data_IF_228766341671
#
_entry.id   IF_228766341671
#
_cell.length_a   1.000
_cell.length_b   1.000
_cell.length_c   1.000
_cell.angle_alpha   90.00
_cell.angle_beta   90.00
_cell.angle_gamma   90.00
#
_symmetry.space_group_name_H-M   'P 1'
#
loop_
_entity.id
_entity.type
_entity.pdbx_description
1 polymer ?
#
# COMPACT_ATOMS: atom_id res chain seq x y z
N UNK A 1 14.42 -13.63 -12.58
CA UNK A 1 13.76 -13.61 -11.87
C UNK A 1 14.18 -14.87 -10.87
N UNK A 2 14.16 -14.83 -9.97
CA UNK A 2 13.88 -15.84 -8.61
C UNK A 2 12.79 -16.50 -8.77
N UNK A 3 12.29 -17.97 -9.08
CA UNK A 3 11.33 -18.77 -8.55
C UNK A 3 11.07 -18.90 -7.24
N UNK A 4 10.24 -19.47 -6.25
CA UNK A 4 9.72 -19.76 -5.31
C UNK A 4 9.51 -21.21 -5.09
N UNK A 5 9.41 -22.44 -4.31
CA UNK A 5 9.70 -23.86 -4.37
C UNK A 5 8.34 -24.08 -4.68
N UNK A 6 7.32 -23.18 -5.24
CA UNK A 6 6.25 -23.97 -6.25
C UNK A 6 6.23 -23.54 -7.55
N UNK A 7 7.61 -22.75 -7.78
CA UNK A 7 8.13 -22.43 -9.75
C UNK A 7 7.30 -21.24 -9.88
N UNK A 8 6.79 -20.87 -8.85
CA UNK A 8 5.88 -19.25 -9.27
C UNK A 8 7.12 -18.15 -8.97
N UNK A 9 6.97 -17.31 -9.93
CA UNK A 9 8.14 -16.04 -9.79
C UNK A 9 7.38 -14.84 -8.36
N UNK A 10 9.08 -14.97 -7.70
CA UNK A 10 8.53 -14.32 -6.64
C UNK A 10 8.21 -12.52 -6.47
N UNK A 11 8.13 -11.98 -7.78
CA UNK A 11 7.91 -10.91 -8.22
C UNK A 11 6.41 -11.12 -8.91
N UNK A 12 5.68 -12.30 -8.60
CA UNK A 12 4.17 -12.02 -9.38
C UNK A 12 3.56 -12.25 -8.13
N UNK A 13 3.68 -12.72 -6.83
CA UNK A 13 3.57 -12.65 -5.45
C UNK A 13 3.16 -10.70 -4.97
N UNK A 14 4.65 -10.61 -5.19
CA UNK A 14 4.68 -8.67 -5.22
C UNK A 14 4.24 -7.94 -5.87
N UNK A 15 4.03 -7.98 -7.00
CA UNK A 15 2.71 -7.65 -8.57
C UNK A 15 1.40 -7.62 -7.53
N UNK A 16 1.06 -9.08 -7.16
CA UNK A 16 -0.25 -9.17 -6.52
C UNK A 16 -0.76 -8.46 -5.57
N UNK A 17 0.26 -8.19 -4.51
CA UNK A 17 0.38 -7.16 -3.40
C UNK A 17 -0.20 -5.55 -3.34
N UNK A 18 0.98 -5.27 -4.78
CA UNK A 18 0.44 -3.70 -5.04
C UNK A 18 -0.92 -4.13 -5.81
N UNK A 19 -1.14 -4.65 -6.37
CA UNK A 19 -2.77 -4.69 -7.13
C UNK A 19 -3.64 -4.53 -6.01
N UNK A 20 -3.33 -5.45 -5.00
CA UNK A 20 -4.19 -5.55 -3.59
C UNK A 20 -4.88 -4.19 -2.79
N UNK A 21 -3.60 -4.21 -3.13
CA UNK A 21 -3.34 -2.35 -2.28
C UNK A 21 -3.99 -1.20 -3.10
N UNK A 22 -4.23 -1.17 -4.43
CA UNK A 22 -4.67 -0.32 -5.34
C UNK A 22 -6.00 -0.65 -5.50
N UNK A 23 -6.69 -1.96 -5.01
CA UNK A 23 -7.91 -2.31 -4.83
C UNK A 23 -8.35 -1.94 -3.74
N UNK A 24 -7.85 -1.70 -2.83
CA UNK A 24 -8.15 -1.27 -1.17
C UNK A 24 -8.36 -2.54 -0.38
N UNK A 25 -7.72 -3.73 -1.20
CA UNK A 25 -8.19 -4.87 -0.24
C UNK A 25 -7.34 -5.53 1.14
N UNK A 26 -7.27 -4.57 1.99
CA UNK A 26 -6.48 -4.67 2.96
C UNK A 26 -6.29 -5.99 3.65
N UNK A 27 -7.30 -6.61 3.54
CA UNK A 27 -7.50 -8.19 4.09
C UNK A 27 -6.93 -9.25 3.14
N UNK A 28 -7.20 -9.11 2.38
CA UNK A 28 -6.37 -9.94 1.23
C UNK A 28 -4.68 -9.21 0.69
N UNK A 29 -4.37 -7.96 0.95
CA UNK A 29 -2.96 -7.93 1.00
C UNK A 29 -2.32 -8.38 2.42
N UNK A 30 -3.36 -8.21 3.59
CA UNK A 30 -2.38 -8.80 4.76
C UNK A 30 -2.51 -10.63 4.48
N UNK A 31 -3.27 -10.87 4.32
CA UNK A 31 -3.31 -12.35 3.63
C UNK A 31 -2.21 -12.80 3.30
N UNK A 32 -1.76 -12.20 2.05
CA UNK A 32 -0.75 -11.99 1.22
C UNK A 32 0.44 -12.03 1.54
N UNK A 33 0.70 -11.43 2.52
CA UNK A 33 1.90 -10.97 3.27
C UNK A 33 2.27 -12.28 4.53
N UNK A 34 1.13 -12.83 4.80
CA UNK A 34 1.11 -14.00 6.04
C UNK A 34 1.73 -14.73 5.24
N UNK A 35 1.16 -15.24 3.89
CA UNK A 35 1.59 -16.18 3.09
C UNK A 35 3.28 -16.04 2.39
N UNK A 36 3.34 -14.48 2.57
CA UNK A 36 4.88 -14.55 1.94
C UNK A 36 5.77 -15.02 3.03
N UNK A 37 5.64 -14.89 4.55
CA UNK A 37 6.26 -15.08 5.42
C UNK A 37 6.19 -16.13 5.92
N UNK A 38 5.11 -16.97 6.24
CA UNK A 38 5.05 -18.45 6.44
C UNK A 38 5.61 -19.07 5.15
N UNK A 39 4.83 -19.14 4.14
CA UNK A 39 5.30 -20.26 3.10
C UNK A 39 6.32 -19.91 2.29
N UNK A 40 6.45 -18.85 1.41
CA UNK A 40 7.75 -18.33 0.95
C UNK A 40 8.98 -18.34 1.60
N UNK A 41 8.47 -17.62 2.63
CA UNK A 41 10.01 -17.52 3.27
C UNK A 41 10.89 -16.60 2.82
N UNK A 42 10.24 -15.67 2.05
CA UNK A 42 11.59 -14.73 1.35
C UNK A 42 11.31 -13.29 1.74
N UNK A 43 12.74 -12.33 1.99
CA UNK A 43 13.06 -11.59 2.81
C UNK A 43 12.48 -9.85 1.61
N UNK A 44 13.27 -10.39 0.46
CA UNK A 44 12.22 -9.59 -0.46
C UNK A 44 11.25 -9.26 -0.72
N UNK A 45 10.68 -10.48 -0.73
CA UNK A 45 9.16 -10.87 -1.21
C UNK A 45 8.16 -10.13 0.02
N UNK A 46 9.03 -10.20 1.73
CA UNK A 46 8.24 -10.15 2.83
C UNK A 46 8.31 -8.20 2.81
N UNK A 47 9.23 -7.78 2.28
CA UNK A 47 9.63 -6.62 2.87
C UNK A 47 8.45 -5.88 1.58
N UNK A 48 7.68 -6.07 0.15
CA UNK A 48 7.02 -5.55 -0.97
C UNK A 48 5.47 -5.78 -0.36
N UNK A 49 5.30 -6.57 -0.09
CA UNK A 49 3.98 -7.44 0.48
C UNK A 49 4.08 -6.27 1.73
N UNK A 50 4.54 -5.79 2.47
CA UNK A 50 4.44 -5.45 3.67
C UNK A 50 4.26 -4.10 3.29
N UNK A 51 5.29 -3.33 2.36
CA UNK A 51 5.00 -2.34 1.58
C UNK A 51 3.48 -2.00 1.15
N UNK A 52 3.05 -2.91 0.21
CA UNK A 52 1.67 -2.81 -0.36
C UNK A 52 0.74 -2.63 0.81
N UNK A 53 0.93 -3.57 1.90
CA UNK A 53 -0.10 -3.60 2.87
C UNK A 53 -0.50 -2.53 3.52
N UNK A 54 0.87 -1.98 4.10
CA UNK A 54 0.86 -0.64 4.99
C UNK A 54 0.10 0.47 3.51
N UNK A 55 0.44 0.87 2.54
CA UNK A 55 -0.08 1.91 2.26
C UNK A 55 -1.75 1.39 1.46
N UNK A 56 -1.99 0.11 1.70
CA UNK A 56 -3.84 -0.24 1.63
C UNK A 56 -4.43 0.48 3.21
N UNK A 57 -3.79 0.11 4.09
CA UNK A 57 -3.94 0.64 5.76
C UNK A 57 -4.19 1.60 5.35
N UNK A 58 -3.19 2.69 5.04
CA UNK A 58 -3.22 4.35 4.82
C UNK A 58 -3.75 5.08 4.18
N UNK A 59 -4.83 4.43 2.92
CA UNK A 59 -5.77 4.83 2.32
C UNK A 59 -7.14 4.59 3.00
N UNK A 60 -7.26 3.47 3.93
CA UNK A 60 -8.51 2.77 4.63
C UNK A 60 -8.71 4.10 5.52
N UNK A 61 -7.34 4.04 6.27
CA UNK A 61 -7.38 5.08 7.63
C UNK A 61 -7.83 6.25 6.90
N UNK A 62 -7.55 7.30 5.59
CA UNK A 62 -7.91 8.26 5.26
C UNK A 62 -9.63 7.87 4.63
N UNK A 63 -10.07 6.89 4.09
CA UNK A 63 -11.67 7.28 4.29
C UNK A 63 -11.93 6.93 5.15
N UNK A 64 -11.60 6.11 6.22
CA UNK A 64 -12.72 6.52 7.83
C UNK A 64 -12.43 7.68 8.44
N UNK A 65 -11.30 8.36 8.18
CA UNK A 65 -11.28 9.47 8.83
C UNK A 65 -13.00 10.87 8.30
N UNK A 66 -12.23 10.73 6.38
CA UNK A 66 -13.28 11.55 5.47
C UNK A 66 -14.41 11.08 6.20
N UNK A 67 -15.00 9.53 6.32
CA UNK A 67 -16.36 8.84 6.78
C UNK A 67 -16.81 9.57 8.05
N UNK A 68 -15.53 10.05 8.90
CA UNK A 68 -16.35 10.46 10.28
C UNK A 68 -16.45 11.83 10.50
N UNK A 69 -15.63 12.75 9.62
CA UNK A 69 -15.68 14.39 9.34
C UNK A 69 -17.40 14.31 8.75
N UNK A 70 -18.25 12.98 7.88
CA UNK A 70 -19.24 13.80 6.80
C UNK A 70 -20.47 13.63 8.21
N UNK A 71 -20.32 13.92 9.60
CA UNK A 71 -21.61 13.97 10.11
C UNK A 71 -21.58 15.58 10.40
N UNK A 72 -20.26 16.17 9.67
CA UNK A 72 -20.43 17.97 9.68
C UNK A 72 -21.56 18.57 8.99
N UNK A 73 -21.44 17.30 7.62
CA UNK A 73 -22.13 17.59 6.59
C UNK A 73 -23.65 18.22 6.61
N UNK A 74 -24.64 17.67 7.69
CA UNK A 74 -25.72 18.11 8.52
C UNK A 74 -26.03 19.52 8.31
N UNK A 75 -25.26 20.23 8.04
CA UNK A 75 -26.10 21.36 7.69
C UNK A 75 -25.85 22.35 6.99
N UNK A 76 -26.77 22.84 6.27
CA UNK A 76 -26.84 22.59 4.63
C UNK A 76 -26.33 23.85 4.38
N UNK A 77 -25.48 24.86 4.92
CA UNK A 77 -24.72 25.89 3.79
C UNK A 77 -22.84 25.64 4.20
N UNK A 78 -22.77 25.45 6.10
CA UNK A 78 -21.03 24.83 5.97
C UNK A 78 -21.21 23.48 5.03
N UNK A 79 -21.54 23.40 5.24
CA UNK A 79 -22.06 21.20 4.75
C UNK A 79 -21.51 20.96 3.06
N UNK A 80 -21.78 22.15 1.79
CA UNK A 80 -21.08 21.96 0.74
C UNK A 80 -20.07 22.49 0.35
N UNK A 81 -19.72 23.81 0.80
CA UNK A 81 -18.34 24.09 0.99
C UNK A 81 -17.28 23.27 1.62
N UNK A 82 -17.83 22.64 2.83
CA UNK A 82 -16.55 22.23 3.64
C UNK A 82 -16.51 20.22 2.47
N UNK A 83 -18.02 20.04 2.03
CA UNK A 83 -17.78 19.07 1.41
C UNK A 83 -17.03 19.09 -0.20
N UNK A 84 -17.20 20.07 -0.77
CA UNK A 84 -15.95 20.60 -1.51
C UNK A 84 -14.68 20.33 -1.78
N UNK A 85 -14.34 21.40 -0.50
CA UNK A 85 -13.26 21.47 0.09
C UNK A 85 -12.29 19.98 0.02
N UNK A 86 -12.94 19.23 1.13
CA UNK A 86 -12.66 18.24 1.51
C UNK A 86 -12.63 16.99 0.47
N UNK A 87 -13.13 17.17 -0.20
CA UNK A 87 -13.30 16.12 -1.52
C UNK A 87 -12.19 16.36 -2.19
N UNK A 88 -12.11 17.48 -3.03
CA UNK A 88 -9.97 17.84 -3.90
C UNK A 88 -9.49 17.31 -2.68
N UNK A 89 -9.49 17.87 -1.88
CA UNK A 89 -8.29 17.77 -0.45
C UNK A 89 -8.02 15.68 -0.74
N UNK A 90 -9.31 14.87 -0.62
CA UNK A 90 -9.42 13.32 -0.52
C UNK A 90 -8.60 12.81 -1.92
N UNK A 91 -9.44 13.85 -3.02
CA UNK A 91 -9.02 13.29 -4.58
C UNK A 91 -7.13 13.25 -4.30
N UNK A 92 -6.64 14.35 -4.16
CA UNK A 92 -5.34 15.06 -4.24
C UNK A 92 -4.61 13.87 -3.16
N UNK A 93 -4.78 13.33 -2.58
CA UNK A 93 -4.52 12.63 -1.13
C UNK A 93 -4.37 10.99 -1.91
N UNK A 94 -5.50 10.82 -2.31
CA UNK A 94 -5.81 9.47 -3.27
C UNK A 94 -5.41 9.48 -4.39
N UNK A 95 -4.71 10.16 -5.29
CA UNK A 95 -3.75 10.58 -6.36
C UNK A 95 -2.50 10.40 -6.13
N UNK A 96 -2.06 10.77 -5.21
CA UNK A 96 -0.93 10.88 -4.40
C UNK A 96 -0.45 8.93 -4.11
N UNK A 97 -1.49 9.09 -3.15
CA UNK A 97 -1.02 7.09 -2.80
C UNK A 97 -0.91 6.54 -4.16
N UNK A 98 -1.80 6.47 -4.89
CA UNK A 98 -2.33 5.79 -6.18
C UNK A 98 -0.41 6.09 -6.67
N UNK A 99 -0.27 7.06 -7.16
CA UNK A 99 1.08 7.12 -8.05
C UNK A 99 2.05 6.66 -6.76
N UNK A 100 2.06 6.55 -5.61
CA UNK A 100 3.00 5.51 -4.97
C UNK A 100 2.62 4.40 -5.24
N UNK A 101 1.69 4.02 -5.12
CA UNK A 101 1.43 2.48 -5.42
C UNK A 101 1.65 1.73 -6.50
N UNK A 102 2.34 2.48 -7.78
CA UNK A 102 1.94 2.60 -9.50
C UNK A 102 3.65 2.89 -9.40
N UNK A 103 4.51 3.39 -8.43
CA UNK A 103 5.76 3.90 -8.65
C UNK A 103 6.61 2.31 -7.86
N UNK A 104 6.06 1.76 -6.96
CA UNK A 104 5.76 0.45 -5.95
C UNK A 104 5.95 -0.65 -6.75
N UNK A 105 4.88 -0.19 -7.40
CA UNK A 105 4.41 -1.95 -8.67
C UNK A 105 5.53 -1.60 -9.83
N UNK A 106 5.70 -0.48 -10.29
CA UNK A 106 7.14 -0.73 -11.34
C UNK A 106 7.98 -1.46 -11.02
N UNK A 107 8.81 -0.78 -9.75
CA UNK A 107 10.10 -1.08 -9.43
C UNK A 107 9.85 -2.67 -8.99
N UNK A 108 9.18 -3.06 -8.64
CA UNK A 108 8.99 -4.42 -8.14
C UNK A 108 8.86 -5.40 -9.49
N UNK A 109 7.89 -4.56 -10.67
CA UNK A 109 8.12 -5.61 -11.74
C UNK A 109 9.71 -5.49 -12.45
N UNK A 110 10.29 -4.64 -12.02
CA UNK A 110 11.92 -3.98 -12.11
C UNK A 110 12.41 -5.50 -11.72
N UNK A 111 12.21 -5.96 -10.20
CA UNK A 111 13.04 -6.80 -9.73
C UNK A 111 13.86 -6.02 -8.81
N UNK A 112 13.55 -4.58 -7.87
CA UNK A 112 14.35 -3.40 -7.75
C UNK A 112 13.39 -3.34 -6.31
N UNK A 113 13.68 -3.18 -5.27
CA UNK A 113 13.17 -2.81 -3.84
C UNK A 113 12.02 -1.44 -4.11
N UNK A 114 10.73 -1.87 -3.74
CA UNK A 114 9.38 -0.55 -4.77
C UNK A 114 9.80 0.12 -3.72
N UNK A 115 10.83 0.36 -2.96
CA UNK A 115 10.92 2.00 -2.50
C UNK A 115 9.62 2.92 -2.63
N UNK A 116 8.58 2.61 -2.05
CA UNK A 116 7.52 3.40 -1.62
C UNK A 116 8.07 4.35 -0.87
N UNK A 117 8.16 5.79 -1.01
CA UNK A 117 8.55 6.71 -0.14
C UNK A 117 7.33 6.42 1.35
N UNK A 118 7.61 6.62 2.27
CA UNK A 118 7.29 6.73 3.58
C UNK A 118 7.07 5.11 4.21
N UNK A 119 6.87 4.30 3.41
CA UNK A 119 6.50 2.94 3.81
C UNK A 119 7.80 2.22 3.65
N UNK A 120 8.66 2.34 3.00
CA UNK A 120 10.38 2.37 2.83
C UNK A 120 11.13 1.94 4.15
N UNK A 121 10.58 3.17 4.94
CA UNK A 121 11.38 3.75 6.34
C UNK A 121 10.66 2.68 7.50
N UNK A 122 9.33 2.65 7.41
CA UNK A 122 8.40 1.01 8.20
C UNK A 122 9.33 -0.50 8.01
N UNK A 123 9.35 -0.56 6.71
CA UNK A 123 9.89 -1.63 6.23
C UNK A 123 11.44 -1.99 7.21
N UNK A 124 12.20 -0.74 6.85
CA UNK A 124 13.37 -0.90 7.26
C UNK A 124 13.40 -0.92 9.13
N UNK A 125 12.58 -0.15 9.72
CA UNK A 125 12.28 -0.76 11.05
C UNK A 125 11.96 -2.24 11.32
N UNK A 126 11.37 -2.76 10.58
CA UNK A 126 10.59 -4.13 10.86
C UNK A 126 12.13 -5.48 10.40
N UNK A 127 12.64 -4.81 9.20
CA UNK A 127 13.74 -5.54 8.85
C UNK A 127 15.49 -5.07 9.22
N UNK A 128 15.23 -4.17 9.40
CA UNK A 128 16.84 -3.04 9.71
C UNK A 128 16.95 -2.28 8.67
N UNK A 129 17.72 -1.39 8.50
CA UNK A 129 18.66 -0.82 7.45
C UNK A 129 18.95 -1.54 6.19
N UNK A 130 18.47 -1.71 4.82
CA UNK A 130 19.01 -1.86 3.79
C UNK A 130 20.62 -1.47 3.75
N UNK A 131 21.22 -2.34 4.18
CA UNK A 131 23.18 -1.70 4.25
C UNK A 131 23.48 -2.42 3.09
N UNK A 132 23.82 -1.36 2.09
CA UNK A 132 24.13 -1.74 0.46
C UNK A 132 25.35 -3.10 0.40
N UNK A 133 25.26 -3.89 -0.36
CA UNK A 133 26.05 -4.72 -0.72
C UNK A 133 25.35 -5.02 -2.18
#
# INVERSE_FOLDING_TARGET
MKKDRFGISITFYAVLGFVFAILGQTLLGGLLLGFSIVAVQDEWLTRQTLQAFFLSLISGFVSVIIGAVSWSYRIPFLGTVLSGIFGIITALVTLVILILALIGLLNVIRGEDANVPFCRGLADKVFGPENKF
#
